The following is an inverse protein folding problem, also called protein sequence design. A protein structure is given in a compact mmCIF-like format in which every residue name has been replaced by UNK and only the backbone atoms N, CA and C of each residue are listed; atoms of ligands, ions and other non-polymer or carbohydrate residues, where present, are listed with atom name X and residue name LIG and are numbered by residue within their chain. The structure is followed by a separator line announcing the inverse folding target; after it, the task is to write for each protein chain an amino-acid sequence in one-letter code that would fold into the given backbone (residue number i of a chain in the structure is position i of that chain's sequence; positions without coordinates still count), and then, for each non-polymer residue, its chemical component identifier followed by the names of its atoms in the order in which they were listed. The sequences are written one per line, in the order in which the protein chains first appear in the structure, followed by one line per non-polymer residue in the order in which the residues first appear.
data_IF_715001147229
#
_entry.id   IF_715001147229
#
_cell.length_a   1.000
_cell.length_b   1.000
_cell.length_c   1.000
_cell.angle_alpha   90.00
_cell.angle_beta   90.00
_cell.angle_gamma   90.00
#
_symmetry.space_group_name_H-M   'P 1'
#
loop_
_entity.id
_entity.type
_entity.pdbx_description
1 polymer ?
#
# COMPACT_ATOMS: atom_id res chain seq x y z
N UNK A 1 20.99 -23.18 -15.86
CA UNK A 1 19.81 -22.44 -16.92
C UNK A 1 19.82 -21.22 -16.80
N UNK A 2 19.88 -20.54 -17.50
CA UNK A 2 19.87 -18.92 -17.02
C UNK A 2 18.47 -18.08 -17.61
N UNK A 3 17.67 -17.39 -17.32
CA UNK A 3 16.44 -16.99 -16.83
C UNK A 3 16.14 -15.88 -16.70
N UNK A 4 15.31 -14.78 -17.09
CA UNK A 4 15.37 -13.43 -16.73
C UNK A 4 14.06 -13.59 -15.43
N UNK A 5 13.88 -12.94 -14.39
CA UNK A 5 13.05 -12.20 -13.37
C UNK A 5 11.95 -11.79 -14.13
N UNK A 6 10.76 -12.17 -13.86
CA UNK A 6 9.10 -11.39 -14.06
C UNK A 6 9.26 -10.40 -13.92
N UNK A 7 9.32 -10.14 -11.94
CA UNK A 7 9.40 -9.01 -11.19
C UNK A 7 10.50 -7.82 -11.40
N UNK A 8 11.79 -8.25 -11.69
CA UNK A 8 12.89 -7.09 -11.77
C UNK A 8 13.62 -7.03 -12.90
N UNK A 9 13.60 -7.92 -14.30
CA UNK A 9 14.29 -8.31 -15.34
C UNK A 9 15.56 -8.79 -15.54
N UNK A 10 15.57 -8.88 -14.05
CA UNK A 10 17.49 -9.33 -13.56
C UNK A 10 17.65 -10.95 -14.31
N UNK A 11 18.69 -10.79 -15.03
CA UNK A 11 19.53 -12.28 -15.53
C UNK A 11 19.47 -13.02 -14.14
N UNK A 12 19.58 -14.35 -13.74
CA UNK A 12 19.80 -15.01 -12.85
C UNK A 12 19.95 -16.52 -13.68
N UNK A 13 20.67 -17.30 -12.92
CA UNK A 13 20.82 -18.88 -13.19
C UNK A 13 19.58 -19.78 -11.83
N UNK A 14 19.21 -20.68 -12.66
CA UNK A 14 18.19 -21.66 -11.85
C UNK A 14 18.74 -23.00 -12.35
N UNK A 15 18.15 -23.68 -11.41
CA UNK A 15 18.78 -25.24 -11.34
C UNK A 15 17.36 -25.80 -12.15
N UNK A 16 17.57 -26.95 -13.56
CA UNK A 16 16.43 -27.33 -14.09
C UNK A 16 15.22 -28.19 -12.75
N UNK A 17 15.60 -28.51 -11.93
CA UNK A 17 15.20 -29.21 -10.69
C UNK A 17 13.95 -28.38 -10.04
N UNK A 18 14.64 -27.26 -9.85
CA UNK A 18 13.72 -25.67 -9.31
C UNK A 18 12.73 -25.57 -9.87
N UNK A 19 11.50 -26.01 -9.94
CA UNK A 19 10.20 -25.82 -10.49
C UNK A 19 10.24 -24.45 -11.28
N UNK A 20 10.58 -23.06 -10.40
CA UNK A 20 10.71 -21.42 -10.49
C UNK A 20 11.41 -20.98 -10.70
N UNK A 21 12.02 -20.90 -12.43
CA UNK A 21 12.69 -20.29 -13.16
C UNK A 21 11.97 -18.85 -13.61
N UNK A 22 11.14 -18.75 -12.68
CA UNK A 22 10.28 -17.07 -12.82
C UNK A 22 10.81 -16.13 -12.02
N UNK A 23 11.86 -16.04 -11.31
CA UNK A 23 11.77 -15.06 -9.88
C UNK A 23 13.48 -15.88 -9.35
N UNK A 24 13.89 -14.33 -9.63
CA UNK A 24 15.69 -14.47 -9.06
C UNK A 24 15.81 -14.65 -8.01
N UNK A 25 14.30 -14.60 -7.02
CA UNK A 25 14.61 -14.40 -5.11
C UNK A 25 13.52 -14.86 -5.04
N UNK A 26 13.05 -15.30 -3.69
CA UNK A 26 11.45 -15.49 -3.14
C UNK A 26 11.41 -14.52 -2.61
N UNK A 27 11.85 -12.91 -2.70
CA UNK A 27 11.70 -11.52 -2.08
C UNK A 27 11.12 -11.49 -3.97
N UNK A 28 11.49 -11.36 -4.97
CA UNK A 28 10.70 -10.90 -6.33
C UNK A 28 10.00 -11.93 -6.77
N UNK A 29 9.80 -12.99 -5.95
CA UNK A 29 8.45 -13.45 -6.31
C UNK A 29 7.65 -13.59 -5.40
N UNK A 30 7.98 -12.86 -4.15
CA UNK A 30 6.66 -12.60 -3.56
C UNK A 30 5.98 -10.84 -3.44
N UNK A 31 7.38 -10.02 -3.74
CA UNK A 31 6.28 -8.65 -4.75
C UNK A 31 5.67 -9.28 -5.74
N UNK A 32 6.08 -9.54 -6.75
CA UNK A 32 5.13 -10.11 -8.11
C UNK A 32 3.73 -10.45 -7.68
N UNK A 33 3.36 -11.52 -6.96
CA UNK A 33 2.50 -12.21 -6.36
C UNK A 33 1.49 -10.50 -5.51
N UNK A 34 2.03 -10.07 -5.00
CA UNK A 34 1.48 -8.91 -4.14
C UNK A 34 1.01 -7.59 -4.79
N UNK A 35 2.31 -7.37 -6.13
CA UNK A 35 1.81 -6.36 -6.99
C UNK A 35 0.52 -6.60 -7.60
N UNK A 36 0.22 -7.53 -7.99
CA UNK A 36 -1.12 -8.40 -8.35
C UNK A 36 -2.13 -7.88 -7.61
N UNK A 37 -2.02 -7.99 -6.03
CA UNK A 37 -3.20 -7.91 -5.05
C UNK A 37 -3.50 -6.20 -5.43
N UNK A 38 -2.83 -5.50 -6.05
CA UNK A 38 -3.01 -4.10 -5.59
C UNK A 38 -3.23 -3.47 -6.94
N UNK A 39 -4.97 -3.87 -7.65
CA UNK A 39 -5.25 -3.02 -7.96
C UNK A 39 -6.50 -1.70 -8.20
N UNK A 40 -6.89 -1.06 -9.09
CA UNK A 40 -7.77 -0.40 -8.68
C UNK A 40 -9.09 -1.01 -8.51
N UNK A 41 -10.03 -0.02 -7.65
CA UNK A 41 -11.26 -0.85 -7.63
C UNK A 41 -11.19 -1.93 -6.38
N UNK A 42 -10.25 -2.57 -5.59
CA UNK A 42 -9.97 -3.50 -4.74
C UNK A 42 -10.51 -3.44 -3.57
N UNK A 43 -10.86 -4.32 -2.70
CA UNK A 43 -11.05 -4.01 -1.84
C UNK A 43 -9.75 -4.26 -0.48
N UNK A 44 -9.55 -3.20 0.24
CA UNK A 44 -8.64 -2.81 1.31
C UNK A 44 -8.55 -3.96 2.29
N UNK A 45 -7.26 -5.01 2.57
CA UNK A 45 -7.60 -6.17 3.33
C UNK A 45 -6.60 -5.14 4.23
N UNK A 46 -6.42 -5.86 6.06
CA UNK A 46 -5.45 -5.56 6.59
C UNK A 46 -3.79 -5.96 6.30
N UNK A 47 -4.48 -7.26 5.62
CA UNK A 47 -3.25 -7.82 5.14
C UNK A 47 -2.25 -7.00 4.03
N UNK A 48 -2.94 -6.39 3.61
CA UNK A 48 -2.46 -5.53 2.31
C UNK A 48 -1.06 -4.48 2.94
N UNK A 49 -1.53 -3.80 4.41
CA UNK A 49 -0.70 -2.80 4.50
C UNK A 49 0.68 -3.80 5.56
N UNK A 50 0.39 -5.11 5.62
CA UNK A 50 1.85 -5.85 6.41
C UNK A 50 2.68 -6.23 5.03
N UNK A 51 1.78 -6.65 3.81
CA UNK A 51 2.80 -6.64 3.21
C UNK A 51 3.29 -6.04 2.21
N UNK A 52 2.72 -5.05 2.09
CA UNK A 52 3.25 -3.31 1.65
C UNK A 52 4.37 -2.98 2.50
N UNK A 53 4.36 -3.30 3.71
CA UNK A 53 5.49 -2.57 4.96
C UNK A 53 6.63 -3.65 4.71
N UNK A 54 6.17 -5.30 4.50
CA UNK A 54 7.31 -6.16 4.24
C UNK A 54 8.23 -5.73 3.36
N UNK A 55 7.70 -5.42 1.97
CA UNK A 55 8.12 -5.52 1.07
C UNK A 55 9.26 -4.17 0.85
N UNK A 56 8.48 -2.44 1.44
CA UNK A 56 9.08 -1.28 1.40
C UNK A 56 9.91 -0.82 1.86
N UNK A 57 9.60 -2.09 3.04
CA UNK A 57 10.39 -1.94 4.76
C UNK A 57 9.26 -0.92 5.25
N UNK A 58 9.18 -1.02 6.94
CA UNK A 58 8.55 0.04 8.02
C UNK A 58 9.30 0.84 8.35
N UNK A 59 9.12 1.90 7.12
CA UNK A 59 10.22 3.45 6.95
C UNK A 59 9.31 4.54 6.42
N UNK A 60 9.14 5.77 7.05
CA UNK A 60 8.48 6.64 6.23
C UNK A 60 9.48 6.88 4.93
N UNK A 61 8.62 6.72 3.71
CA UNK A 61 8.90 6.96 2.56
C UNK A 61 9.15 8.56 1.85
N UNK A 62 8.31 9.52 3.18
CA UNK A 62 8.83 11.62 2.84
C UNK A 62 10.24 11.58 3.51
N UNK A 63 10.08 11.34 4.92
CA UNK A 63 11.23 11.63 6.19
C UNK A 63 12.33 11.05 6.23
N UNK A 64 12.02 9.08 6.09
CA UNK A 64 12.73 8.11 6.34
C UNK A 64 12.83 7.64 8.25
N UNK A 65 12.25 8.28 9.04
CA UNK A 65 12.16 7.68 9.99
C UNK A 65 11.52 6.24 10.40
N UNK A 66 11.81 5.94 11.29
CA UNK A 66 11.68 4.24 11.32
C UNK A 66 11.39 4.46 12.78
N UNK A 67 11.98 5.05 13.92
CA UNK A 67 11.39 4.93 15.45
C UNK A 67 11.45 6.21 15.88
N UNK A 68 10.82 6.62 17.12
CA UNK A 68 10.66 7.63 17.87
C UNK A 68 10.62 7.26 19.11
N UNK A 69 11.87 8.17 19.84
CA UNK A 69 11.67 7.74 21.43
C UNK A 69 12.29 6.43 21.25
N UNK A 70 13.06 5.57 20.96
CA UNK A 70 13.24 3.95 20.90
C UNK A 70 12.22 2.79 20.57
N UNK A 71 11.20 3.52 20.33
CA UNK A 71 9.64 2.74 19.83
C UNK A 71 9.63 2.75 18.13
N UNK A 72 9.37 1.70 17.97
CA UNK A 72 8.84 1.36 16.45
C UNK A 72 7.62 2.29 16.12
N UNK A 73 7.50 3.40 14.90
CA UNK A 73 6.55 4.10 14.53
C UNK A 73 5.52 2.86 13.43
N UNK A 74 4.22 3.53 14.35
CA UNK A 74 3.04 3.02 13.12
C UNK A 74 2.80 3.68 11.70
N UNK A 75 3.54 2.82 11.19
CA UNK A 75 3.64 3.60 10.09
C UNK A 75 2.23 3.58 9.17
N UNK A 76 1.46 4.70 8.18
CA UNK A 76 0.51 4.36 7.46
C UNK A 76 0.50 4.25 6.22
N UNK A 77 -0.50 3.93 5.44
CA UNK A 77 -0.59 3.65 4.15
C UNK A 77 -1.37 4.80 3.46
N UNK A 78 -1.05 5.48 2.48
CA UNK A 78 -1.23 6.93 2.30
C UNK A 78 -1.65 6.57 1.00
N UNK A 79 -3.02 7.12 0.17
CA UNK A 79 -3.44 7.10 -1.05
C UNK A 79 -2.74 8.04 -1.98
N UNK A 80 -2.00 8.48 -3.00
CA UNK A 80 -1.00 9.40 -3.42
C UNK A 80 -2.25 10.57 -3.95
N UNK A 81 -2.85 9.87 -4.68
CA UNK A 81 -4.29 10.32 -5.26
C UNK A 81 -5.35 10.98 -4.71
N UNK A 82 -5.34 10.37 -2.93
CA UNK A 82 -6.31 10.67 -2.00
C UNK A 82 -7.70 10.11 -2.46
N UNK A 83 -7.78 8.59 -3.49
CA UNK A 83 -8.97 8.26 -4.03
C UNK A 83 -8.72 6.59 -3.02
N UNK A 84 -9.16 6.18 -2.48
CA UNK A 84 -9.29 5.02 -1.28
C UNK A 84 -9.74 3.73 -2.18
N UNK A 85 -9.90 3.91 -3.47
CA UNK A 85 -10.29 3.10 -4.48
C UNK A 85 -9.46 2.61 -4.98
N UNK A 86 -8.64 3.51 -5.27
CA UNK A 86 -7.01 3.30 -5.84
C UNK A 86 -5.90 2.36 -5.41
N UNK A 87 -5.79 1.25 -5.14
CA UNK A 87 -5.27 0.62 -4.83
C UNK A 87 -4.24 -0.14 -5.23
N UNK A 88 -3.70 0.91 -6.56
CA UNK A 88 -2.64 0.16 -7.20
C UNK A 88 -1.46 0.52 -6.22
N UNK A 89 -0.25 -0.05 -6.70
CA UNK A 89 1.38 -0.30 -6.22
C UNK A 89 1.64 1.45 -6.38
N UNK A 90 1.96 1.84 -7.33
CA UNK A 90 2.35 3.10 -7.52
C UNK A 90 1.72 4.14 -6.93
N UNK A 91 0.19 4.13 -6.61
CA UNK A 91 -0.60 4.85 -5.98
C UNK A 91 -0.43 4.97 -4.52
N UNK A 92 0.40 3.75 -3.52
CA UNK A 92 0.60 3.61 -2.53
C UNK A 92 1.81 4.41 -1.84
N UNK A 93 2.16 4.51 -0.67
CA UNK A 93 2.99 5.27 -0.26
C UNK A 93 2.90 4.45 1.66
N UNK A 94 3.83 4.66 1.62
CA UNK A 94 3.86 4.47 3.72
C UNK A 94 4.99 5.87 4.11
N UNK A 95 4.18 5.78 4.76
CA UNK A 95 4.10 7.56 5.46
C UNK A 95 4.11 7.26 7.36
N UNK A 96 5.39 8.30 7.93
CA UNK A 96 5.16 8.14 9.30
C UNK A 96 3.69 9.27 9.63
N UNK A 97 2.79 9.46 10.83
CA UNK A 97 1.63 9.96 11.20
C UNK A 97 2.20 11.94 10.93
N UNK A 98 3.15 12.24 11.62
CA UNK A 98 3.82 13.21 10.99
C UNK A 98 3.60 13.97 9.45
N UNK A 99 4.30 12.93 8.92
CA UNK A 99 4.22 13.04 7.32
C UNK A 99 2.73 13.16 6.59
N UNK A 100 2.30 11.88 7.35
CA UNK A 100 0.43 11.92 6.70
C UNK A 100 0.18 12.99 7.14
N UNK A 101 -0.03 13.27 8.27
CA UNK A 101 -0.98 14.66 8.53
C UNK A 101 -0.54 16.21 7.49
N UNK A 102 0.68 16.13 6.74
CA UNK A 102 0.94 17.10 6.15
C UNK A 102 0.83 17.18 4.51
N UNK A 103 0.08 15.90 4.25
CA UNK A 103 -0.55 15.52 2.69
C UNK A 103 -1.82 16.24 2.19
N UNK A 104 -1.48 17.06 1.31
CA UNK A 104 -2.99 17.52 0.80
C UNK A 104 -4.39 16.80 0.91
N UNK A 105 -4.41 15.57 1.13
CA UNK A 105 -5.61 14.48 1.01
C UNK A 105 -5.70 13.96 2.41
N UNK A 106 -5.13 14.68 3.28
CA UNK A 106 -5.40 14.36 4.80
C UNK A 106 -6.50 14.48 5.69
N UNK A 107 -6.82 13.76 6.16
CA UNK A 107 -8.45 14.32 6.62
C UNK A 107 -9.68 14.74 5.59
N UNK A 108 -9.49 14.20 4.33
CA UNK A 108 -10.20 14.67 3.27
C UNK A 108 -10.51 16.19 3.04
N UNK A 109 -8.89 16.71 3.28
CA UNK A 109 -8.89 18.22 2.85
C UNK A 109 -9.39 18.62 1.38
N UNK A 110 -8.81 17.88 0.91
CA UNK A 110 -8.52 18.01 -0.91
C UNK A 110 -9.02 16.81 -1.75
N UNK A 111 -10.55 16.29 -0.84
CA UNK A 111 -11.17 14.97 -1.53
C UNK A 111 -11.86 16.03 -2.92
N UNK A 112 -11.97 15.64 -4.18
CA UNK A 112 -13.01 15.85 -5.06
C UNK A 112 -14.62 15.28 -4.22
N UNK A 113 -15.18 16.79 -5.37
CA UNK A 113 -17.01 17.03 -4.76
C UNK A 113 -17.41 15.29 -5.02
N UNK A 114 -17.16 14.39 -6.18
CA UNK A 114 -17.39 12.81 -6.30
C UNK A 114 -17.12 12.17 -5.22
N UNK A 115 -15.43 12.35 -4.13
CA UNK A 115 -15.19 11.95 -3.55
C UNK A 115 -16.14 12.07 -1.88
N UNK A 116 -16.36 13.12 -1.81
CA UNK A 116 -17.33 13.87 -1.02
C UNK A 116 -19.07 13.04 -1.03
N UNK A 117 -19.64 13.26 -1.99
CA UNK A 117 -20.56 12.16 -2.08
C UNK A 117 -20.53 10.87 -1.78
N UNK A 118 -19.50 10.28 -2.53
CA UNK A 118 -19.08 8.78 -2.11
C UNK A 118 -19.22 8.51 -0.26
N UNK A 119 -18.41 9.47 0.02
CA UNK A 119 -18.37 9.57 1.52
C UNK A 119 -19.81 9.40 2.14
N UNK A 120 -20.62 10.64 1.71
CA UNK A 120 -21.69 11.12 2.39
C UNK A 120 -22.53 9.81 1.89
N UNK A 121 -22.57 9.02 1.00
CA UNK A 121 -23.59 7.80 0.69
C UNK A 121 -23.52 6.96 1.12
N UNK A 122 -22.10 6.42 2.13
CA UNK A 122 -21.17 5.78 2.39
C UNK A 122 -21.88 5.70 4.15
N UNK A 123 -21.63 7.03 4.88
CA UNK A 123 -22.50 7.13 5.84
C UNK A 123 -23.71 7.34 6.51
N UNK A 124 -24.71 7.30 4.93
CA UNK A 124 -26.02 7.14 5.00
C UNK A 124 -26.21 5.49 5.26
N UNK A 125 -25.66 4.96 4.35
CA UNK A 125 -25.98 3.59 4.20
C UNK A 125 -25.70 2.75 5.35
N UNK A 126 -24.19 3.17 6.12
CA UNK A 126 -23.74 2.52 7.59
C UNK A 126 -24.58 2.89 8.90
N UNK A 127 -25.62 3.81 8.64
CA UNK A 127 -26.56 3.94 9.91
C UNK A 127 -25.60 4.56 11.48
N UNK A 128 -25.17 5.24 10.90
CA UNK A 128 -23.94 5.70 12.14
C UNK A 128 -25.06 6.95 12.51
N UNK A 129 -26.40 6.72 13.09
CA UNK A 129 -27.29 7.59 13.54
C UNK A 129 -26.56 8.34 14.46
N UNK A 130 -26.14 9.20 14.42
CA UNK A 130 -25.42 10.42 15.76
C UNK A 130 -26.51 9.69 16.91
N UNK A 131 -26.59 9.55 18.04
CA UNK A 131 -27.22 9.34 19.23
C UNK A 131 -26.87 11.12 19.69
N UNK A 132 -28.07 11.58 19.55
CA UNK A 132 -28.52 12.82 19.80
C UNK A 132 -28.86 13.08 21.17
N UNK A 133 -27.55 12.73 22.19
CA UNK A 133 -28.05 13.04 23.15
C UNK A 133 -29.00 14.08 23.99
#
# INVERSE_FOLDING_TARGET
MKGNCINCDKEFDYMPSQKNGKYCSNKCQGEYYVKKRFVKGSVWHHNMTIYLKRIRGNKCENCGIIEWLGHEISMHVDHIDGDRTNNTYDNLRILCPNCHSQTPTFASKNVSDEGKKRMAESARKNGRGRNKI
#
